data_IF_501045334102
#
_entry.id   IF_501045334102
#
_cell.length_a   1.000
_cell.length_b   1.000
_cell.length_c   1.000
_cell.angle_alpha   90.00
_cell.angle_beta   90.00
_cell.angle_gamma   90.00
#
_symmetry.space_group_name_H-M   'P 1'
#
loop_
_entity.id
_entity.type
_entity.pdbx_description
1 polymer ?
#
# COMPACT_ATOMS: atom_id res chain seq x y z
N UNK A 1 -12.74 8.61 -3.70
CA UNK A 1 -12.04 9.71 -4.94
C UNK A 1 -11.62 10.27 -3.80
N UNK A 2 -9.83 10.70 -4.44
CA UNK A 2 -9.06 11.68 -3.66
C UNK A 2 -9.48 12.72 -3.66
N UNK A 3 -9.77 13.57 -2.47
CA UNK A 3 -10.22 15.00 -2.38
C UNK A 3 -8.75 15.54 -1.58
N UNK A 4 -8.37 15.98 -2.06
CA UNK A 4 -7.07 17.14 -1.05
C UNK A 4 -5.95 15.81 -0.65
N UNK A 5 -5.96 15.77 0.76
CA UNK A 5 -5.50 15.00 1.91
C UNK A 5 -6.38 13.80 1.74
N UNK A 6 -7.55 13.38 1.70
CA UNK A 6 -8.24 12.06 1.67
C UNK A 6 -8.98 11.93 0.83
N UNK A 7 -9.93 11.04 1.35
CA UNK A 7 -10.60 10.34 0.28
C UNK A 7 -12.37 10.34 0.12
N UNK A 8 -12.44 10.28 -0.03
CA UNK A 8 -14.20 10.82 -0.24
C UNK A 8 -14.97 9.32 -0.49
N UNK A 9 -15.88 9.21 -0.12
CA UNK A 9 -16.51 7.55 0.14
C UNK A 9 -17.18 7.69 -0.63
N UNK A 10 -17.17 7.13 -2.04
CA UNK A 10 -18.36 7.39 -3.11
C UNK A 10 -19.64 6.10 -3.07
N UNK A 11 -19.15 5.11 -2.56
CA UNK A 11 -19.70 3.94 -2.12
C UNK A 11 -19.75 3.26 -1.26
N UNK A 12 -19.55 3.18 0.26
CA UNK A 12 -19.43 2.21 0.96
C UNK A 12 -19.52 1.14 0.99
N UNK A 13 -18.55 0.12 1.80
CA UNK A 13 -18.63 -1.43 1.56
C UNK A 13 -17.10 -2.11 2.42
N UNK A 14 -17.42 -3.58 2.44
CA UNK A 14 -16.09 -4.03 3.26
C UNK A 14 -15.37 -5.04 2.14
N UNK A 15 -15.48 -4.88 0.89
CA UNK A 15 -14.88 -5.83 0.08
C UNK A 15 -13.23 -5.44 0.20
N UNK A 16 -12.52 -6.49 0.07
CA UNK A 16 -10.88 -7.08 0.07
C UNK A 16 -10.29 -6.91 -1.29
N UNK A 17 -9.81 -5.87 -1.42
CA UNK A 17 -8.88 -5.90 -2.89
C UNK A 17 -7.54 -6.36 -2.49
N UNK A 18 -7.40 -7.74 -3.82
CA UNK A 18 -5.85 -7.76 -3.63
C UNK A 18 -4.77 -7.70 -4.64
N UNK A 19 -3.95 -6.80 -4.72
CA UNK A 19 -3.54 -6.25 -6.03
C UNK A 19 -2.07 -6.90 -6.09
N UNK A 20 -1.73 -8.00 -6.79
CA UNK A 20 -0.36 -8.26 -7.35
C UNK A 20 0.24 -7.67 -8.53
N UNK A 21 1.53 -7.51 -8.21
CA UNK A 21 2.21 -6.24 -8.87
C UNK A 21 3.60 -6.21 -8.90
N UNK A 22 4.72 -6.07 -9.24
CA UNK A 22 6.31 -5.40 -9.25
C UNK A 22 6.49 -4.25 -8.27
N UNK A 23 7.80 -4.69 -7.65
CA UNK A 23 8.06 -3.48 -6.37
C UNK A 23 8.29 -2.45 -6.60
N UNK A 24 8.41 -1.79 -8.26
CA UNK A 24 8.52 -0.19 -9.08
C UNK A 24 6.85 0.44 -8.99
N UNK A 25 5.76 -0.66 -9.29
CA UNK A 25 4.63 -0.16 -8.94
C UNK A 25 4.07 0.30 -7.75
N UNK A 26 4.04 -0.94 -6.58
CA UNK A 26 4.10 -0.92 -5.28
C UNK A 26 4.73 0.58 -5.06
N UNK A 27 5.58 0.93 -4.87
CA UNK A 27 6.53 1.64 -4.25
C UNK A 27 5.73 3.11 -4.75
N UNK A 28 5.38 3.28 -6.56
CA UNK A 28 4.58 4.32 -6.88
C UNK A 28 3.31 4.50 -6.18
N UNK A 29 2.79 3.27 -6.15
CA UNK A 29 1.27 3.23 -5.12
C UNK A 29 1.14 3.68 -3.70
N UNK A 30 1.98 3.08 -2.86
CA UNK A 30 2.29 3.29 -1.73
C UNK A 30 2.68 5.14 -1.69
N UNK A 31 3.58 5.66 -2.68
CA UNK A 31 3.84 6.80 -2.42
C UNK A 31 2.66 7.77 -2.85
N UNK A 32 1.56 7.77 -3.58
CA UNK A 32 0.56 8.40 -3.97
C UNK A 32 -0.35 8.52 -3.23
N UNK A 33 -0.82 7.29 -2.34
CA UNK A 33 -1.44 6.55 -0.78
C UNK A 33 -0.79 7.93 -0.31
N UNK A 34 0.34 8.04 0.24
CA UNK A 34 0.82 9.28 1.19
C UNK A 34 1.32 10.30 0.89
N UNK A 35 0.71 11.28 -0.53
CA UNK A 35 0.79 12.51 -0.79
C UNK A 35 1.78 12.50 -1.73
N UNK A 36 2.65 11.22 -1.81
CA UNK A 36 4.57 11.74 -2.06
C UNK A 36 4.63 11.65 -3.66
N UNK A 37 5.08 12.05 -4.27
CA UNK A 37 5.89 12.23 -5.57
C UNK A 37 6.29 10.60 -5.87
N UNK A 38 5.90 10.19 -6.93
CA UNK A 38 6.26 8.84 -7.53
C UNK A 38 8.02 8.39 -7.02
N UNK A 39 8.43 9.24 -8.06
CA UNK A 39 9.75 9.04 -8.01
C UNK A 39 10.49 9.08 -6.52
N UNK A 40 9.76 9.60 -5.11
CA UNK A 40 10.56 9.50 -3.82
C UNK A 40 9.91 8.09 -3.36
N UNK A 41 8.56 7.44 -3.92
CA UNK A 41 8.54 5.99 -3.94
C UNK A 41 9.67 5.69 -4.45
N UNK A 42 10.02 5.39 -5.57
CA UNK A 42 11.24 4.16 -5.81
C UNK A 42 12.45 4.50 -5.49
N UNK A 43 13.04 5.87 -4.81
CA UNK A 43 14.28 6.04 -4.30
C UNK A 43 14.34 5.28 -2.78
N UNK A 44 13.41 5.74 -1.83
CA UNK A 44 13.00 5.76 -0.44
C UNK A 44 12.23 4.39 -0.29
N UNK A 45 11.39 3.62 -0.99
CA UNK A 45 10.82 2.40 -0.56
C UNK A 45 11.39 1.33 -1.27
N UNK A 46 11.79 0.09 -0.35
CA UNK A 46 12.10 -1.03 -1.21
C UNK A 46 11.06 -2.30 -0.50
N UNK A 47 10.36 -2.28 -1.27
CA UNK A 47 9.11 -3.85 -1.08
C UNK A 47 10.42 -5.04 -1.63
N UNK A 48 10.38 -6.09 -0.38
CA UNK A 48 10.84 -7.46 -0.52
C UNK A 48 10.00 -8.47 -1.89
N UNK A 49 10.50 -9.04 -2.24
CA UNK A 49 10.01 -10.34 -3.11
C UNK A 49 8.91 -10.83 -2.23
N UNK A 50 8.03 -11.09 -2.77
CA UNK A 50 6.70 -11.68 -1.74
C UNK A 50 5.92 -11.38 -0.91
N UNK A 51 6.43 -9.75 -0.65
CA UNK A 51 6.11 -8.91 0.60
C UNK A 51 4.39 -8.39 0.64
N UNK A 52 3.37 -8.41 1.70
CA UNK A 52 2.31 -8.14 1.65
C UNK A 52 2.25 -6.69 1.91
N UNK A 53 1.88 -5.72 1.73
CA UNK A 53 1.51 -4.41 2.28
C UNK A 53 -0.27 -4.70 2.44
N UNK A 54 -0.92 -4.35 3.88
CA UNK A 54 -2.25 -3.67 3.59
C UNK A 54 -2.66 -2.49 4.07
N UNK A 55 -3.35 -1.86 3.41
CA UNK A 55 -3.77 -0.63 3.69
C UNK A 55 -5.63 -0.71 4.12
N UNK A 56 -5.74 -0.13 5.17
CA UNK A 56 -7.19 0.20 5.21
C UNK A 56 -8.40 1.01 5.24
N UNK A 57 -9.20 0.88 4.59
CA UNK A 57 -10.10 2.36 4.43
C UNK A 57 -11.19 1.99 4.56
N UNK A 58 -11.79 2.20 5.90
CA UNK A 58 -12.63 2.63 7.21
C UNK A 58 -13.93 3.55 6.56
N UNK A 59 -15.12 2.89 6.20
CA UNK A 59 -16.30 3.81 6.06
C UNK A 59 -16.68 4.23 7.60
N UNK A 60 -16.96 5.52 7.26
CA UNK A 60 -17.10 6.36 8.33
C UNK A 60 -18.49 7.62 7.60
N UNK A 61 -18.89 8.00 8.84
CA UNK A 61 -20.38 8.96 8.27
C UNK A 61 -20.11 10.03 8.41
N UNK A 62 -18.44 10.61 8.42
CA UNK A 62 -18.04 11.89 7.56
C UNK A 62 -18.26 11.46 5.96
N UNK A 63 -18.41 10.78 5.86
CA UNK A 63 -18.26 10.79 4.11
C UNK A 63 -16.77 10.50 3.78
N UNK A 64 -15.76 10.66 4.24
CA UNK A 64 -14.49 10.66 4.09
C UNK A 64 -13.62 9.37 4.57
N UNK A 65 -12.71 9.29 4.31
CA UNK A 65 -11.42 8.16 4.81
C UNK A 65 -10.01 8.12 4.64
N UNK A 66 -9.33 7.81 5.14
CA UNK A 66 -7.76 8.03 4.76
C UNK A 66 -7.17 6.51 5.13
N UNK A 67 -6.24 6.01 3.99
CA UNK A 67 -5.72 4.90 4.21
C UNK A 67 -4.63 4.58 5.52
N UNK A 68 -5.45 4.02 6.55
CA UNK A 68 -4.65 3.63 7.36
C UNK A 68 -3.18 2.37 7.07
N UNK A 69 -2.00 2.48 7.51
CA UNK A 69 -1.49 0.97 6.84
C UNK A 69 -1.31 0.10 8.06
N UNK A 70 -2.01 -1.01 7.99
CA UNK A 70 -1.73 -2.04 8.97
C UNK A 70 -0.30 -2.73 9.42
N UNK A 71 -0.13 -2.91 7.71
CA UNK A 71 1.42 -3.40 7.47
C UNK A 71 1.79 -3.40 6.19
N UNK A 72 3.51 -2.62 6.56
CA UNK A 72 4.24 -2.14 5.34
C UNK A 72 5.33 -3.65 4.96
N UNK A 73 5.40 -4.01 3.87
CA UNK A 73 6.95 -5.20 3.16
C UNK A 73 6.59 -6.06 4.42
N UNK A 74 5.86 -6.71 4.78
CA UNK A 74 5.43 -7.48 5.75
C UNK A 74 5.92 -8.86 5.34
N UNK A 75 6.67 -9.50 5.35
CA UNK A 75 7.58 -11.14 5.03
C UNK A 75 7.11 -12.23 5.80
N UNK A 76 6.67 -11.93 7.13
CA UNK A 76 6.12 -12.79 7.97
C UNK A 76 5.34 -14.26 7.74
N UNK A 77 4.89 -13.77 6.74
CA UNK A 77 4.14 -15.22 6.12
C UNK A 77 4.81 -16.20 5.52
N UNK A 78 6.23 -15.54 5.21
CA UNK A 78 7.41 -16.68 4.34
C UNK A 78 8.09 -17.31 5.18
N UNK A 79 8.10 -19.01 4.25
CA UNK A 79 8.75 -19.76 6.10
C UNK A 79 10.43 -19.31 5.56
N UNK A 80 11.24 -19.50 7.22
CA UNK A 80 12.29 -19.01 6.99
C UNK A 80 13.20 -19.05 6.20
N UNK A 81 12.83 -20.18 5.30
CA UNK A 81 14.58 -20.63 3.65
C UNK A 81 14.36 -18.98 3.45
N UNK A 82 15.81 -18.70 3.58
CA UNK A 82 16.50 -18.03 2.47
C UNK A 82 16.31 -17.17 1.25
N UNK A 83 14.86 -16.91 0.75
CA UNK A 83 14.63 -16.25 -0.26
C UNK A 83 15.14 -14.90 -0.20
N UNK A 84 16.18 -15.09 -1.67
CA UNK A 84 17.39 -14.45 -2.17
C UNK A 84 16.90 -12.81 -2.03
N UNK A 85 16.78 -11.93 -1.07
CA UNK A 85 17.01 -10.20 -1.45
C UNK A 85 17.37 -10.35 -2.47
N UNK A 86 16.15 -9.56 -3.18
CA UNK A 86 16.77 -9.22 -4.62
C UNK A 86 16.85 -7.78 -4.94
N UNK A 87 17.24 -7.05 -4.20
CA UNK A 87 17.97 -6.21 -3.81
C UNK A 87 18.97 -6.08 -3.70
N UNK A 88 19.30 -5.25 -4.49
CA UNK A 88 20.93 -4.50 -4.66
C UNK A 88 20.90 -3.78 -3.13
#
# INVERSE_FOLDING_TARGET
MRDGGVYRITRPNDERVAVFCHGGFGCSWIAWLLGMPPFMGWERIKLRTSAVTRFNFRNNDTGYTVPECDYLNDTSHLPPCGVPNSGR
#
